data_IF_374899620259
#
_entry.id   IF_374899620259
#
_cell.length_a   1.000
_cell.length_b   1.000
_cell.length_c   1.000
_cell.angle_alpha   90.00
_cell.angle_beta   90.00
_cell.angle_gamma   90.00
#
_symmetry.space_group_name_H-M   'P 1'
#
loop_
_entity.id
_entity.type
_entity.pdbx_description
1 polymer ?
#
# COMPACT_ATOMS: atom_id res chain seq x y z
N UNK A 1 2.95 -13.27 8.81
CA UNK A 1 1.78 -13.25 7.45
C UNK A 1 0.32 -14.23 6.78
N UNK A 2 1.29 -16.06 7.85
CA UNK A 2 0.49 -16.75 7.52
C UNK A 2 -1.18 -17.07 8.32
N UNK A 3 -1.26 -16.30 9.23
CA UNK A 3 -2.92 -16.05 9.68
C UNK A 3 -3.52 -14.83 8.63
N UNK A 4 -2.87 -13.63 8.35
CA UNK A 4 -3.84 -13.10 7.30
C UNK A 4 -3.91 -13.24 6.23
N UNK A 5 -2.78 -14.49 5.80
CA UNK A 5 -3.31 -14.91 4.52
C UNK A 5 -4.44 -15.83 4.54
N UNK A 6 -4.46 -16.87 5.63
CA UNK A 6 -5.75 -18.14 5.68
C UNK A 6 -6.73 -16.89 5.93
N UNK A 7 -6.78 -16.10 6.83
CA UNK A 7 -8.20 -15.33 7.17
C UNK A 7 -8.56 -14.62 6.48
N UNK A 8 -8.14 -13.93 5.47
CA UNK A 8 -8.59 -12.55 4.64
C UNK A 8 -7.78 -12.83 3.23
N UNK A 9 -7.00 -13.80 3.11
CA UNK A 9 -6.70 -13.71 1.59
C UNK A 9 -5.76 -12.89 1.47
N UNK A 10 -5.05 -12.35 2.09
CA UNK A 10 -3.96 -10.84 2.01
C UNK A 10 -2.92 -11.06 1.72
N UNK A 11 -2.77 -10.13 0.65
CA UNK A 11 -1.60 -10.40 0.10
C UNK A 11 -0.23 -9.41 0.25
N UNK A 12 -0.58 -8.47 1.34
CA UNK A 12 0.01 -7.56 1.63
C UNK A 12 -0.32 -7.20 3.17
N UNK A 13 0.32 -6.75 4.11
CA UNK A 13 -0.14 -5.90 5.43
C UNK A 13 0.61 -4.63 5.25
N UNK A 14 -0.17 -3.53 5.78
CA UNK A 14 0.10 -1.98 5.97
C UNK A 14 -0.64 -1.45 7.14
N UNK A 15 -0.47 -0.34 7.52
CA UNK A 15 -1.12 0.01 8.80
C UNK A 15 -2.07 1.62 8.79
N UNK A 16 -2.12 1.77 7.82
CA UNK A 16 -3.06 2.84 7.50
C UNK A 16 -4.48 3.35 6.57
N UNK A 17 -4.31 1.89 5.35
CA UNK A 17 -4.96 2.21 4.56
C UNK A 17 -6.34 1.26 4.39
N UNK A 18 -6.66 -0.07 5.53
CA UNK A 18 -8.01 0.43 5.93
C UNK A 18 -8.96 1.39 6.51
N UNK A 19 -8.02 2.26 7.29
CA UNK A 19 -8.67 3.32 8.13
C UNK A 19 -9.29 4.09 7.24
N UNK A 20 -7.97 4.87 6.43
CA UNK A 20 -8.19 5.98 5.36
C UNK A 20 -9.53 5.71 4.17
N UNK A 21 -9.77 4.20 3.79
CA UNK A 21 -10.03 3.05 3.24
C UNK A 21 -12.15 3.34 3.46
N UNK A 22 -12.07 2.91 5.00
CA UNK A 22 -13.22 2.70 5.68
C UNK A 22 -14.03 4.40 5.72
N UNK A 23 -12.39 5.46 6.10
CA UNK A 23 -13.50 6.33 5.97
C UNK A 23 -13.86 7.03 4.67
N UNK A 24 -13.38 6.98 3.64
CA UNK A 24 -13.84 7.47 2.50
C UNK A 24 -14.74 6.89 2.25
N UNK A 25 -15.01 5.39 2.74
CA UNK A 25 -16.61 4.79 2.14
C UNK A 25 -17.75 5.00 3.50
N UNK A 26 -17.39 5.98 4.08
CA UNK A 26 -18.15 6.54 5.25
C UNK A 26 -18.72 8.08 4.30
N UNK A 27 -17.77 8.85 3.63
CA UNK A 27 -18.05 9.80 2.77
C UNK A 27 -18.64 10.04 1.32
N UNK A 28 -18.83 8.36 0.92
CA UNK A 28 -19.08 8.60 -0.21
C UNK A 28 -17.86 9.35 -1.13
N UNK A 29 -16.14 8.92 -0.87
CA UNK A 29 -15.43 9.33 -1.41
C UNK A 29 -14.80 7.95 -2.17
N UNK A 30 -14.74 8.29 -3.80
CA UNK A 30 -13.74 7.07 -4.28
C UNK A 30 -12.45 7.05 -3.77
N UNK A 31 -11.64 5.61 -3.73
CA UNK A 31 -10.44 5.61 -3.10
C UNK A 31 -9.69 4.81 -3.85
N UNK A 32 -8.99 4.20 -4.10
CA UNK A 32 -7.67 3.41 -4.17
C UNK A 32 -6.53 3.73 -3.09
N UNK A 33 -5.79 2.48 -2.57
CA UNK A 33 -4.51 2.20 -2.00
C UNK A 33 -3.76 1.90 -2.77
N UNK A 34 -2.37 2.76 -3.11
CA UNK A 34 -1.11 2.15 -4.14
C UNK A 34 -0.04 1.84 -2.74
N UNK A 35 0.05 0.54 -3.19
CA UNK A 35 1.19 0.65 -2.24
C UNK A 35 3.14 -0.17 -2.55
N UNK A 36 3.76 0.07 -2.19
CA UNK A 36 5.10 -0.77 -2.91
C UNK A 36 5.29 -1.15 -1.76
N UNK A 37 6.11 -3.11 -2.13
CA UNK A 37 6.57 -3.74 -0.91
C UNK A 37 7.84 -3.37 -0.60
N UNK A 38 7.64 -3.20 0.79
CA UNK A 38 9.51 -2.85 1.64
C UNK A 38 9.91 -3.90 1.95
N UNK A 39 9.28 -4.45 2.75
CA UNK A 39 9.61 -5.91 3.56
C UNK A 39 8.17 -7.47 2.81
N UNK A 40 9.23 -8.35 3.68
CA UNK A 40 7.81 -9.73 3.67
C UNK A 40 7.34 -9.84 5.08
N UNK A 41 7.11 -8.92 6.07
CA UNK A 41 6.56 -8.89 7.03
C UNK A 41 6.91 -10.28 7.75
N UNK A 42 7.57 -10.69 8.00
CA UNK A 42 9.00 -12.10 8.63
C UNK A 42 9.49 -11.66 9.61
N UNK A 43 10.98 -12.16 10.20
CA UNK A 43 11.40 -12.02 11.05
C UNK A 43 12.29 -10.70 10.63
N UNK A 44 12.88 -10.84 9.47
CA UNK A 44 13.80 -9.52 8.90
C UNK A 44 13.30 -8.29 8.39
N UNK A 45 11.90 -8.05 9.03
CA UNK A 45 11.15 -7.20 7.91
C UNK A 45 11.60 -6.00 8.53
N UNK A 46 12.36 -5.40 9.32
CA UNK A 46 12.75 -4.35 10.02
C UNK A 46 13.85 -3.97 9.56
N UNK A 47 14.91 -4.73 9.11
CA UNK A 47 16.18 -4.79 8.41
C UNK A 47 16.10 -4.35 6.65
N UNK A 48 15.15 -5.03 6.34
CA UNK A 48 14.47 -5.75 5.16
C UNK A 48 13.63 -4.08 4.46
N UNK A 49 13.12 -3.66 5.66
CA UNK A 49 11.99 -2.18 5.21
C UNK A 49 13.07 -0.79 5.14
N UNK A 50 14.40 -0.90 6.32
CA UNK A 50 15.10 -0.28 5.87
C UNK A 50 16.15 -0.23 4.88
N UNK A 51 16.40 -1.30 4.73
CA UNK A 51 17.37 -1.32 3.46
C UNK A 51 16.57 -0.85 1.74
N UNK A 52 15.26 -1.33 2.01
CA UNK A 52 14.58 -1.00 0.79
C UNK A 52 13.74 -0.01 0.89
N UNK A 53 13.48 1.02 1.99
CA UNK A 53 12.38 1.93 1.63
C UNK A 53 13.00 2.90 0.66
N UNK A 54 14.06 3.24 0.58
CA UNK A 54 14.16 4.78 -0.82
C UNK A 54 13.82 3.99 -2.24
N UNK A 55 14.28 2.90 -2.36
CA UNK A 55 13.99 2.59 -3.42
C UNK A 55 11.85 2.29 -4.02
N UNK A 56 11.23 1.77 -2.89
CA UNK A 56 9.98 1.56 -2.83
C UNK A 56 9.00 2.68 -3.02
N UNK A 57 9.84 3.79 -2.16
CA UNK A 57 9.21 5.10 -2.24
C UNK A 57 9.26 5.86 -3.14
N UNK A 58 10.52 5.59 -4.13
CA UNK A 58 10.83 6.01 -5.45
C UNK A 58 9.87 5.67 -6.52
N UNK A 59 9.78 4.60 -6.66
CA UNK A 59 8.96 3.13 -7.76
C UNK A 59 7.62 3.81 -7.33
N UNK A 60 6.75 3.82 -6.18
CA UNK A 60 5.26 4.41 -5.89
C UNK A 60 5.48 5.52 -6.10
N UNK A 61 6.49 7.13 -6.18
CA UNK A 61 6.44 7.85 -6.56
C UNK A 61 5.92 7.92 -8.38
N UNK A 62 6.92 7.66 -8.92
CA UNK A 62 6.26 7.36 -10.07
C UNK A 62 5.12 6.71 -10.94
N UNK A 63 4.92 5.90 -10.07
CA UNK A 63 3.41 5.36 -10.13
C UNK A 63 2.49 6.67 -9.87
N UNK A 64 2.07 6.99 -8.93
CA UNK A 64 2.02 8.34 -8.79
C UNK A 64 1.57 9.24 -9.77
N UNK A 65 2.71 9.94 -10.58
CA UNK A 65 3.26 10.84 -11.36
C UNK A 65 2.18 10.15 -12.53
N UNK A 66 2.15 9.06 -12.98
CA UNK A 66 2.04 8.51 -14.17
C UNK A 66 0.41 8.09 -13.96
N UNK A 67 -0.38 7.86 -12.81
CA UNK A 67 -1.22 7.75 -12.54
C UNK A 67 -2.63 9.38 -12.40
N UNK A 68 -1.99 9.68 -11.74
CA UNK A 68 -3.05 11.13 -11.14
C UNK A 68 -3.51 11.81 -12.34
N UNK A 69 -2.72 11.79 -13.30
CA UNK A 69 -3.03 12.91 -14.95
C UNK A 69 -3.82 11.74 -15.75
N UNK A 70 -4.07 10.74 -15.63
CA UNK A 70 -4.59 9.66 -16.32
C UNK A 70 -6.12 9.77 -15.50
N UNK A 71 -5.89 9.93 -14.32
CA UNK A 71 -7.34 9.51 -13.81
C UNK A 71 -8.16 11.19 -14.31
N UNK A 72 -7.59 11.82 -13.90
CA UNK A 72 -7.81 13.08 -13.79
C UNK A 72 -8.62 13.86 -15.38
N UNK A 73 -7.96 12.52 -16.57
CA UNK A 73 -8.19 13.30 -17.97
C UNK A 73 -10.00 12.52 -18.17
N UNK A 74 -10.31 11.75 -17.12
CA UNK A 74 -11.81 10.75 -16.94
C UNK A 74 -12.81 11.35 -16.33
#
# INVERSE_FOLDING_TARGET
>A
MRWLQREFSALATEMEGAAVGYTCGLSNVPFVVIRGISNGAGETAHTDFKDNLHKVCQNSYRILEEFVPLYSAL
#
